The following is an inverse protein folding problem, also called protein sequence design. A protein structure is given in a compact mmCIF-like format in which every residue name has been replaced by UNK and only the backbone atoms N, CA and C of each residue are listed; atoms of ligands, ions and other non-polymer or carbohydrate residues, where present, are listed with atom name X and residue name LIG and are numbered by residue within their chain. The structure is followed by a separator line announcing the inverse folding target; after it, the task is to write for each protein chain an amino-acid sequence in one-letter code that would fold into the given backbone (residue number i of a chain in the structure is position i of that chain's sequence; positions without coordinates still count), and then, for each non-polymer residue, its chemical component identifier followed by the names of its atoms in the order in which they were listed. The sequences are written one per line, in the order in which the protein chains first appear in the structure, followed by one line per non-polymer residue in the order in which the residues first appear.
data_IF_915700777087
#
_entry.id   IF_915700777087
#
_cell.length_a   1.000
_cell.length_b   1.000
_cell.length_c   1.000
_cell.angle_alpha   90.00
_cell.angle_beta   90.00
_cell.angle_gamma   90.00
#
_symmetry.space_group_name_H-M   'P 1'
#
loop_
_entity.id
_entity.type
_entity.pdbx_description
1 polymer ?
#
# COMPACT_ATOMS: atom_id res chain seq x y z
N UNK A 1 -5.99 -13.31 -19.00
CA UNK A 1 -6.12 -13.09 -17.75
C UNK A 1 -5.61 -14.11 -16.82
N UNK A 2 -4.26 -13.88 -15.88
CA UNK A 2 -3.61 -14.94 -15.36
C UNK A 2 -4.66 -14.96 -13.98
N UNK A 3 -5.29 -15.78 -13.68
CA UNK A 3 -6.19 -16.08 -12.68
C UNK A 3 -6.01 -16.99 -11.45
N UNK A 4 -4.79 -15.80 -10.56
CA UNK A 4 -4.23 -15.90 -9.54
C UNK A 4 -5.71 -15.34 -8.54
N UNK A 5 -5.77 -16.74 -7.55
CA UNK A 5 -6.33 -16.52 -6.69
C UNK A 5 -6.28 -15.62 -5.76
N UNK A 6 -6.81 -14.26 -5.48
CA UNK A 6 -6.34 -13.17 -4.12
C UNK A 6 -6.08 -14.16 -3.20
N UNK A 7 -4.84 -13.04 -2.40
CA UNK A 7 -4.59 -13.41 -1.06
C UNK A 7 -3.48 -12.46 -0.44
N UNK A 8 -3.35 -12.93 0.95
CA UNK A 8 -3.30 -11.36 1.99
C UNK A 8 -1.38 -11.13 1.41
N UNK A 9 -1.19 -10.74 1.28
CA UNK A 9 -0.19 -9.91 0.97
C UNK A 9 0.25 -9.22 1.94
N UNK A 10 1.76 -9.30 3.01
CA UNK A 10 2.27 -8.38 4.14
C UNK A 10 3.55 -8.12 3.24
N UNK A 11 3.73 -7.12 3.29
CA UNK A 11 4.95 -6.12 2.15
C UNK A 11 5.47 -5.07 3.14
N UNK A 12 6.97 -5.05 3.29
CA UNK A 12 7.65 -3.79 3.96
C UNK A 12 7.68 -2.84 3.16
N UNK A 13 7.95 -1.39 2.91
CA UNK A 13 8.42 -0.64 2.19
C UNK A 13 9.38 -0.42 2.23
N UNK A 14 9.94 -0.40 1.04
CA UNK A 14 12.00 -0.32 0.64
C UNK A 14 11.90 1.08 1.07
N UNK A 15 11.00 2.24 0.93
CA UNK A 15 11.70 3.43 1.07
C UNK A 15 11.92 3.83 2.44
N UNK A 16 10.71 3.61 3.31
CA UNK A 16 10.38 4.06 4.73
C UNK A 16 10.25 2.55 6.05
N UNK A 17 10.65 1.28 5.16
CA UNK A 17 10.39 0.68 6.06
C UNK A 17 9.31 0.00 7.24
N UNK A 18 8.10 0.91 6.63
CA UNK A 18 7.31 0.58 7.31
C UNK A 18 5.92 -0.37 6.60
N UNK A 19 5.63 -1.63 7.58
CA UNK A 19 5.21 -3.04 6.96
C UNK A 19 3.59 -2.33 6.77
N UNK A 20 3.11 -2.63 5.86
CA UNK A 20 2.12 -3.02 4.86
C UNK A 20 0.98 -4.27 5.05
N UNK A 21 -0.32 -4.26 5.19
CA UNK A 21 -1.24 -5.60 5.03
C UNK A 21 -1.60 -5.23 3.68
N UNK A 22 -1.71 -5.86 3.03
CA UNK A 22 -3.20 -5.68 1.85
C UNK A 22 -3.81 -7.25 1.70
N UNK A 23 -4.81 -6.98 1.72
CA UNK A 23 -6.15 -8.41 1.89
C UNK A 23 -6.34 -8.79 0.58
N UNK A 24 -6.93 -9.37 0.47
CA UNK A 24 -7.39 -10.10 -1.08
C UNK A 24 -6.38 -9.39 -2.48
N UNK A 25 -5.64 -9.42 -2.29
CA UNK A 25 -4.26 -8.69 -3.57
C UNK A 25 -4.49 -9.42 -4.39
N UNK A 26 -4.30 -8.99 -5.49
CA UNK A 26 -4.03 -9.65 -6.83
C UNK A 26 -2.97 -8.62 -8.12
N UNK A 27 -2.41 -9.59 -8.49
CA UNK A 27 -1.30 -8.71 -9.00
C UNK A 27 -1.52 -7.19 -10.18
N UNK A 28 -2.89 -7.49 -11.11
CA UNK A 28 -2.55 -6.43 -11.43
C UNK A 28 -3.20 -4.97 -10.70
N UNK A 29 -3.54 -5.09 -9.13
CA UNK A 29 -3.63 -4.18 -8.31
C UNK A 29 -2.60 -3.29 -7.72
N UNK A 30 -2.69 -2.33 -8.41
CA UNK A 30 -1.43 -1.05 -7.66
C UNK A 30 -1.65 -1.00 -6.41
N UNK A 31 -0.66 -1.33 -5.44
CA UNK A 31 -0.66 -0.95 -4.49
C UNK A 31 0.46 0.10 -3.85
N UNK A 32 0.08 0.49 -2.80
CA UNK A 32 1.38 2.21 -2.31
C UNK A 32 1.51 1.86 -0.79
N UNK A 33 2.66 2.17 -0.32
CA UNK A 33 2.85 2.18 1.28
C UNK A 33 1.79 3.40 1.64
N UNK A 34 1.45 3.09 3.19
CA UNK A 34 0.17 3.79 3.71
C UNK A 34 0.91 5.58 3.99
N UNK A 35 2.05 5.08 4.42
CA UNK A 35 2.87 6.76 5.23
C UNK A 35 3.47 7.26 3.82
N UNK A 36 4.66 6.58 2.99
CA UNK A 36 4.94 7.50 1.91
C UNK A 36 4.48 7.39 0.48
N UNK A 37 3.65 6.96 0.53
CA UNK A 37 2.46 6.81 -0.83
C UNK A 37 3.72 6.19 -2.05
N UNK A 38 4.91 5.54 -1.65
CA UNK A 38 5.60 5.11 -2.39
C UNK A 38 5.15 3.65 -2.93
N UNK A 39 5.18 2.94 -4.29
CA UNK A 39 5.16 2.06 -5.02
C UNK A 39 5.68 1.48 -3.93
N UNK A 40 4.35 -0.06 -3.77
CA UNK A 40 5.28 -1.22 -2.56
C UNK A 40 5.54 -2.61 -3.61
N UNK A 41 5.27 -2.42 -4.79
CA UNK A 41 6.07 -3.01 -6.15
C UNK A 41 6.98 -2.55 -7.08
N UNK A 42 7.96 -2.59 -7.33
CA UNK A 42 8.93 -1.97 -8.33
C UNK A 42 9.63 -3.17 -8.67
N UNK A 43 10.32 -3.06 -9.56
CA UNK A 43 11.01 -3.90 -10.41
C UNK A 43 12.41 -4.58 -9.50
N UNK A 44 12.85 -3.25 -8.47
CA UNK A 44 14.72 -3.50 -7.24
C UNK A 44 13.82 -3.94 -6.33
N UNK A 45 12.77 -4.82 -5.93
CA UNK A 45 12.32 -4.93 -4.62
C UNK A 45 12.81 -6.63 -4.71
N UNK A 46 13.20 -7.31 -6.16
CA UNK A 46 13.59 -8.70 -6.00
C UNK A 46 15.48 -8.41 -5.49
N UNK A 47 15.63 -7.26 -5.49
CA UNK A 47 17.57 -7.05 -5.06
C UNK A 47 16.97 -6.76 -3.18
N UNK A 48 16.14 -6.28 -3.14
CA UNK A 48 16.29 -5.79 -1.46
C UNK A 48 15.23 -6.61 -0.66
N UNK A 49 14.06 -7.37 -1.09
CA UNK A 49 13.12 -8.44 -0.19
C UNK A 49 13.33 -9.77 -0.48
N UNK A 50 12.88 -10.65 0.67
CA UNK A 50 12.82 -11.58 0.37
C UNK A 50 11.56 -12.37 0.91
N UNK A 51 11.09 -13.37 0.13
CA UNK A 51 9.58 -13.67 0.29
C UNK A 51 9.78 -15.44 0.92
N UNK A 52 9.01 -15.30 2.54
CA UNK A 52 8.02 -16.17 3.03
C UNK A 52 6.59 -16.20 2.56
N UNK A 53 6.41 -17.63 3.32
CA UNK A 53 4.71 -18.03 2.89
C UNK A 53 4.61 -18.78 4.83
N UNK A 54 3.34 -18.22 4.64
CA UNK A 54 3.12 -18.89 6.55
C UNK A 54 2.71 -20.32 5.55
N UNK A 55 2.59 -21.31 6.75
CA UNK A 55 1.93 -22.66 6.09
C UNK A 55 0.86 -22.59 6.42
N UNK A 56 0.28 -21.98 7.73
CA UNK A 56 -0.89 -21.54 8.64
C UNK A 56 -1.71 -21.39 7.73
N UNK A 57 -1.84 -20.09 7.45
CA UNK A 57 -2.81 -18.92 6.70
C UNK A 57 -2.49 -18.60 4.99
N UNK A 58 -1.69 -19.54 4.44
CA UNK A 58 -0.99 -19.18 3.16
C UNK A 58 -0.74 -17.74 2.84
N UNK A 59 -0.42 -16.67 3.80
CA UNK A 59 -0.07 -15.63 3.65
C UNK A 59 1.25 -15.16 3.36
N UNK A 60 1.43 -14.55 2.14
CA UNK A 60 2.57 -14.11 1.57
C UNK A 60 3.76 -13.13 2.37
N UNK A 61 4.54 -13.05 3.11
CA UNK A 61 5.40 -12.15 3.50
C UNK A 61 6.57 -11.59 2.64
N UNK A 62 6.40 -10.61 2.40
CA UNK A 62 7.76 -9.70 1.56
C UNK A 62 8.14 -8.68 2.38
N UNK A 63 9.71 -8.94 3.19
CA UNK A 63 10.12 -8.27 3.63
C UNK A 63 11.54 -7.87 3.56
N UNK A 64 12.48 -6.85 3.96
CA UNK A 64 13.69 -6.48 3.60
C UNK A 64 14.94 -7.81 4.25
N UNK A 65 15.72 -7.94 3.34
CA UNK A 65 16.86 -9.08 3.53
C UNK A 65 17.12 -8.34 5.18
N UNK A 66 17.33 -7.22 5.64
CA UNK A 66 17.94 -6.73 6.78
C UNK A 66 17.05 -7.17 7.66
N UNK A 67 15.71 -7.38 7.88
CA UNK A 67 14.74 -7.51 8.61
C UNK A 67 15.12 -8.67 9.50
N UNK A 68 15.21 -9.13 10.41
CA UNK A 68 15.67 -10.65 10.91
C UNK A 68 14.32 -11.32 11.08
N UNK A 69 14.26 -12.64 10.51
CA UNK A 69 13.30 -13.60 10.20
C UNK A 69 14.00 -15.01 11.12
N UNK A 70 13.63 -15.25 12.25
CA UNK A 70 13.93 -16.57 12.58
C UNK A 70 12.70 -17.54 12.78
N UNK A 71 12.87 -18.40 11.64
CA UNK A 71 12.48 -19.41 11.17
C UNK A 71 12.04 -20.65 12.81
N UNK A 72 10.64 -20.51 13.05
CA UNK A 72 10.26 -21.22 14.06
C UNK A 72 9.80 -20.30 15.52
N UNK A 73 10.76 -18.96 15.11
CA UNK A 73 10.09 -18.13 16.15
C UNK A 73 9.15 -16.71 16.02
N UNK A 74 9.85 -16.38 14.68
CA UNK A 74 8.97 -15.53 14.35
C UNK A 74 7.09 -15.91 13.74
N UNK A 75 6.50 -14.75 14.50
CA UNK A 75 4.75 -15.35 13.93
C UNK A 75 4.44 -14.38 13.05
N UNK A 76 3.78 -15.28 12.21
CA UNK A 76 2.78 -14.69 11.43
C UNK A 76 1.52 -13.95 12.07
N UNK A 77 1.21 -12.96 11.44
CA UNK A 77 0.12 -11.91 11.74
C UNK A 77 -1.07 -13.02 12.76
N UNK A 78 -1.53 -14.63 11.73
CA UNK A 78 -2.50 -15.41 12.16
C UNK A 78 -2.36 -15.79 13.59
N UNK A 79 -0.47 -15.54 13.94
CA UNK A 79 -0.34 -16.13 15.61
C UNK A 79 0.64 -17.57 15.34
N UNK A 80 0.71 -18.06 13.89
CA UNK A 80 1.62 -18.98 13.98
C UNK A 80 2.97 -19.03 13.22
N UNK A 81 3.78 -19.58 13.91
CA UNK A 81 5.66 -19.77 13.71
C UNK A 81 5.91 -20.51 12.60
N UNK A 82 5.10 -21.23 12.02
CA UNK A 82 5.01 -22.32 11.10
C UNK A 82 5.32 -21.25 9.38
N UNK A 83 6.08 -20.53 9.53
CA UNK A 83 6.77 -19.45 8.55
C UNK A 83 8.07 -19.92 7.68
N UNK A 84 7.78 -20.31 5.89
CA UNK A 84 8.53 -20.85 5.07
C UNK A 84 9.32 -19.58 3.73
N UNK A 85 11.18 -19.89 4.24
CA UNK A 85 11.70 -18.80 3.58
C UNK A 85 11.42 -19.59 2.05
N UNK A 86 11.01 -18.77 0.63
CA UNK A 86 10.74 -19.18 -0.32
C UNK A 86 11.58 -18.60 -1.21
N UNK A 87 12.81 -17.14 -0.66
CA UNK A 87 13.86 -16.71 -1.41
C UNK A 87 13.42 -15.56 -2.45
N UNK A 88 13.67 -15.44 -3.07
CA UNK A 88 13.48 -13.94 -3.92
C UNK A 88 12.27 -13.78 -4.36
N UNK A 89 11.37 -12.92 -4.13
CA UNK A 89 10.19 -12.68 -4.56
C UNK A 89 9.76 -12.39 -6.01
N UNK A 90 8.95 -13.20 -6.37
CA UNK A 90 8.16 -13.14 -7.89
C UNK A 90 7.47 -12.07 -8.28
N UNK A 91 7.21 -11.27 -6.96
CA UNK A 91 5.73 -10.17 -7.42
C UNK A 91 5.73 -9.34 -8.58
N UNK A 92 7.32 -8.69 -8.74
CA UNK A 92 7.91 -7.69 -9.72
C UNK A 92 7.02 -8.40 -11.03
N UNK A 93 8.02 -9.70 -11.36
CA UNK A 93 7.31 -10.01 -12.85
C UNK A 93 5.76 -10.59 -12.88
N UNK A 94 5.15 -10.65 -11.59
CA UNK A 94 3.55 -11.22 -11.53
C UNK A 94 3.18 -9.82 -11.55
N UNK A 95 3.34 -8.67 -11.16
CA UNK A 95 2.52 -7.27 -11.66
C UNK A 95 2.94 -6.91 -13.18
N UNK A 96 4.17 -7.15 -14.13
CA UNK A 96 4.27 -6.44 -15.14
C UNK A 96 3.71 -7.52 -15.88
N UNK A 97 3.67 -8.78 -16.16
CA UNK A 97 2.56 -9.82 -16.65
C UNK A 97 0.96 -9.29 -16.66
N UNK A 98 0.86 -8.90 -15.61
CA UNK A 98 -0.89 -8.60 -14.95
C UNK A 98 -1.13 -7.60 -15.34
N UNK A 99 -0.21 -6.71 -15.98
CA UNK A 99 -0.45 -5.00 -16.20
C UNK A 99 -0.28 -3.62 -14.74
N UNK A 100 -0.44 -4.46 -14.13
CA UNK A 100 -0.37 -3.86 -12.50
C UNK A 100 0.96 -2.14 -12.26
N UNK A 101 1.94 -2.61 -13.04
CA UNK A 101 2.84 -1.38 -13.12
C UNK A 101 2.36 -0.36 -14.26
N UNK A 102 0.71 -0.35 -14.97
CA UNK A 102 0.66 0.53 -15.92
C UNK A 102 0.10 1.57 -14.87
N UNK A 103 0.33 3.20 -15.04
CA UNK A 103 -0.54 4.31 -14.40
C UNK A 103 -2.01 4.01 -15.20
N UNK A 104 -3.23 4.08 -14.51
CA UNK A 104 -4.57 4.61 -15.50
C UNK A 104 -4.37 5.59 -15.64
N UNK A 105 -2.95 6.67 -15.77
CA UNK A 105 -3.05 8.34 -16.32
C UNK A 105 -2.59 8.39 -17.52
N UNK A 106 -1.94 7.18 -18.29
CA UNK A 106 -1.12 7.38 -19.58
C UNK A 106 -2.73 6.93 -20.34
N UNK A 107 -3.81 6.46 -20.09
CA UNK A 107 -4.86 6.18 -21.16
C UNK A 107 -6.34 7.40 -21.46
N UNK A 108 -5.97 8.02 -20.02
CA UNK A 108 -8.01 8.61 -19.90
C UNK A 108 -7.02 10.34 -20.23
N UNK A 109 -7.56 10.90 -21.03
CA UNK A 109 -7.53 12.33 -21.85
C UNK A 109 -8.15 12.71 -20.20
N UNK A 110 -7.45 14.00 -19.74
CA UNK A 110 -8.04 14.09 -18.87
C UNK A 110 -8.71 15.17 -19.23
N UNK A 111 -9.91 15.64 -19.00
CA UNK A 111 -10.83 16.33 -19.56
C UNK A 111 -10.61 17.46 -18.22
N UNK A 112 -10.02 18.44 -18.71
CA UNK A 112 -9.82 19.51 -17.81
C UNK A 112 -11.47 19.84 -17.11
N UNK A 113 -11.82 19.48 -16.36
CA UNK A 113 -13.11 19.55 -15.93
C UNK A 113 -13.87 19.01 -14.98
N UNK A 114 -13.24 18.59 -13.43
CA UNK A 114 -14.16 18.96 -12.16
C UNK A 114 -13.33 18.95 -10.98
N UNK A 115 -13.88 20.30 -10.24
CA UNK A 115 -14.22 20.57 -9.33
C UNK A 115 -13.27 20.35 -8.22
N UNK A 116 -12.51 21.12 -8.48
CA UNK A 116 -11.73 22.17 -6.46
C UNK A 116 -12.10 23.44 -6.44
N UNK A 117 -13.35 23.47 -7.17
CA UNK A 117 -13.54 25.14 -6.79
C UNK A 117 -14.90 25.04 -5.60
N UNK A 118 -14.01 25.81 -4.89
CA UNK A 118 -14.93 25.45 -3.23
C UNK A 118 -15.88 27.18 -4.09
N UNK A 119 -17.31 26.83 -3.88
CA UNK A 119 -18.03 27.74 -4.17
C UNK A 119 -17.79 29.35 -3.29
N UNK A 120 -17.13 30.33 -4.12
CA UNK A 120 -17.60 31.25 -3.61
C UNK A 120 -18.81 31.83 -3.21
N UNK A 121 -18.74 31.86 -1.56
CA UNK A 121 -20.44 32.40 -1.64
C UNK A 121 -20.42 33.63 -1.62
N UNK A 122 -21.23 33.85 -2.38
CA UNK A 122 -21.85 35.21 -2.61
C UNK A 122 -22.42 35.44 -0.93
N UNK A 123 -21.89 35.55 -0.32
CA UNK A 123 -22.13 36.71 1.11
C UNK A 123 -21.04 37.32 1.71
N UNK A 124 -22.05 38.73 1.57
CA UNK A 124 -21.21 39.85 2.39
C UNK A 124 -20.70 39.18 3.61
N UNK A 125 -19.58 38.71 3.91
CA UNK A 125 -19.10 37.77 5.33
C UNK A 125 -18.61 39.67 5.90
N UNK A 126 -19.47 39.85 6.47
CA UNK A 126 -19.30 40.90 7.60
C UNK A 126 -19.24 39.96 9.21
N UNK A 127 -18.31 39.54 9.16
CA UNK A 127 -17.86 38.51 9.81
C UNK A 127 -16.34 38.59 10.39
N UNK A 128 -16.33 39.16 11.13
CA UNK A 128 -15.19 39.73 11.43
C UNK A 128 -14.83 38.13 12.58
N UNK A 129 -13.55 37.87 12.78
CA UNK A 129 -13.34 36.62 12.74
C UNK A 129 -12.87 36.68 14.04
N UNK A 130 -12.83 37.49 14.64
CA UNK A 130 -12.37 37.18 16.23
C UNK A 130 -13.64 37.51 17.27
N UNK A 131 -14.18 37.91 17.07
CA UNK A 131 -15.98 37.90 17.40
C UNK A 131 -16.26 35.98 17.98
N UNK A 132 -16.02 34.89 17.41
CA UNK A 132 -15.90 33.59 17.62
C UNK A 132 -15.30 32.92 18.64
N UNK A 133 -14.08 33.43 19.02
CA UNK A 133 -13.60 33.48 20.18
C UNK A 133 -13.66 34.26 20.88
N UNK A 134 -14.02 35.24 21.13
CA UNK A 134 -14.46 36.53 22.49
C UNK A 134 -15.75 35.98 22.89
N UNK A 135 -16.09 34.85 22.76
CA UNK A 135 -17.34 34.71 23.71
C UNK A 135 -17.67 33.76 24.95
N UNK A 136 -16.89 34.47 25.97
CA UNK A 136 -16.61 34.02 27.42
C UNK A 136 -18.26 33.14 27.61
N UNK A 137 -17.78 31.65 28.00
CA UNK A 137 -19.01 30.78 28.46
C UNK A 137 -19.60 31.34 29.48
N UNK A 138 -20.23 32.37 29.82
CA UNK A 138 -20.91 32.73 31.76
C UNK A 138 -22.50 31.62 31.51
#
# INVERSE_FOLDING_TARGET
MNDKKPYDLFIECRSCGVENMITDYVPSMPIFCNQCRERLIDDELTETHLEYVCQACDMRLVLSQETEVKLGESACSCGSTDVLKTGQTTLPAEVLKAGGLNDPSEGDEILEDTDWIRPGGSGSFDDDYEDMFNQDPG
#
